data_IF_605932397257
#
_entry.id   IF_605932397257
#
_cell.length_a   1.000
_cell.length_b   1.000
_cell.length_c   1.000
_cell.angle_alpha   90.00
_cell.angle_beta   90.00
_cell.angle_gamma   90.00
#
_symmetry.space_group_name_H-M   'P 1'
#
loop_
_entity.id
_entity.type
_entity.pdbx_description
1 polymer ?
#
# COMPACT_ATOMS: atom_id res chain seq x y z
N UNK A 1 12.12 -55.61 -15.04
CA UNK A 1 11.50 -54.35 -15.57
C UNK A 1 12.69 -52.75 -15.23
N UNK A 2 12.93 -52.37 -16.14
CA UNK A 2 14.16 -51.44 -16.52
C UNK A 2 13.54 -50.37 -16.26
N UNK A 3 14.32 -49.86 -15.03
CA UNK A 3 14.36 -48.58 -14.97
C UNK A 3 14.39 -47.59 -15.46
N UNK A 4 13.15 -47.01 -16.17
CA UNK A 4 13.78 -45.38 -16.96
C UNK A 4 13.99 -44.70 -16.26
N UNK A 5 15.05 -43.64 -16.64
CA UNK A 5 15.88 -42.81 -16.19
C UNK A 5 14.98 -41.43 -17.10
N UNK A 6 14.80 -40.44 -15.86
CA UNK A 6 14.18 -39.39 -16.38
C UNK A 6 14.96 -38.68 -17.37
N UNK A 7 14.20 -37.52 -18.65
CA UNK A 7 15.55 -37.13 -19.24
C UNK A 7 16.16 -36.06 -18.96
N UNK A 8 17.04 -36.16 -19.61
CA UNK A 8 18.19 -34.90 -19.35
C UNK A 8 17.58 -33.43 -19.82
N UNK A 9 17.90 -32.81 -19.12
CA UNK A 9 17.70 -31.48 -18.65
C UNK A 9 18.34 -30.66 -19.84
N UNK A 10 17.95 -29.81 -20.64
CA UNK A 10 18.79 -28.56 -21.78
C UNK A 10 19.64 -28.04 -21.19
N UNK A 11 20.82 -27.91 -21.55
CA UNK A 11 21.85 -27.49 -21.54
C UNK A 11 21.97 -26.09 -22.04
N UNK A 12 21.79 -24.77 -21.46
CA UNK A 12 21.61 -23.76 -22.72
C UNK A 12 22.91 -23.25 -23.03
N UNK A 13 22.96 -23.36 -24.28
CA UNK A 13 23.75 -22.84 -25.66
C UNK A 13 23.69 -21.64 -25.38
N UNK A 14 24.83 -21.49 -25.74
CA UNK A 14 25.66 -19.55 -25.77
C UNK A 14 24.52 -18.51 -26.83
N UNK A 15 24.11 -17.63 -26.57
CA UNK A 15 24.48 -16.48 -27.32
C UNK A 15 22.89 -15.19 -27.09
N UNK A 16 22.88 -14.72 -26.35
CA UNK A 16 21.86 -13.33 -26.15
C UNK A 16 22.16 -12.96 -24.94
N UNK A 17 22.16 -11.28 -24.68
CA UNK A 17 22.73 -10.54 -23.66
C UNK A 17 21.36 -10.65 -23.30
N UNK A 18 20.72 -11.08 -21.90
CA UNK A 18 19.43 -10.89 -21.27
C UNK A 18 19.94 -10.76 -20.27
N UNK A 19 19.42 -9.82 -19.13
CA UNK A 19 19.85 -9.23 -18.15
C UNK A 19 19.45 -10.26 -16.83
N UNK A 20 20.13 -10.65 -16.15
CA UNK A 20 20.80 -11.69 -15.19
C UNK A 20 19.37 -11.55 -13.90
N UNK A 21 18.28 -12.22 -13.96
CA UNK A 21 16.84 -11.84 -13.11
C UNK A 21 17.73 -12.93 -12.03
N UNK A 22 18.13 -11.97 -11.00
CA UNK A 22 18.48 -13.18 -9.79
C UNK A 22 17.13 -12.56 -8.68
N UNK A 23 16.49 -13.93 -8.90
CA UNK A 23 15.37 -13.92 -7.86
C UNK A 23 16.01 -14.64 -6.94
N UNK A 24 15.57 -13.15 -5.89
CA UNK A 24 16.11 -12.78 -4.11
C UNK A 24 14.37 -13.27 -3.78
N UNK A 25 14.26 -14.37 -3.33
CA UNK A 25 12.82 -14.75 -2.82
C UNK A 25 12.22 -13.71 -1.90
N UNK A 26 12.25 -12.52 -1.99
CA UNK A 26 11.76 -11.63 -1.16
C UNK A 26 10.17 -11.28 -1.88
N UNK A 27 9.43 -11.24 -0.82
CA UNK A 27 7.32 -10.88 -0.81
C UNK A 27 7.78 -9.25 -1.73
N UNK A 28 6.59 -9.49 -3.05
CA UNK A 28 7.20 -8.36 -3.37
C UNK A 28 6.24 -7.06 -2.79
N UNK A 29 6.90 -6.21 -3.03
CA UNK A 29 6.99 -5.19 -1.92
C UNK A 29 5.65 -3.94 -2.77
N UNK A 30 4.79 -4.00 -2.13
CA UNK A 30 3.51 -3.63 -2.44
C UNK A 30 3.30 -1.73 -2.04
N UNK A 31 2.84 -1.03 -3.14
CA UNK A 31 3.23 0.19 -3.20
C UNK A 31 1.64 0.64 -2.56
N UNK A 32 1.73 1.59 -2.13
CA UNK A 32 0.76 3.00 -1.22
C UNK A 32 0.99 4.34 -1.99
N UNK A 33 -0.42 5.26 -2.90
CA UNK A 33 -0.60 5.88 -2.84
C UNK A 33 -0.92 7.01 -1.82
N UNK A 34 0.29 8.09 -1.30
CA UNK A 34 -0.02 9.08 -0.61
C UNK A 34 0.07 10.59 -0.98
N UNK A 35 -1.16 11.28 -0.78
CA UNK A 35 -1.70 12.58 -1.14
C UNK A 35 -1.70 13.32 -0.51
N UNK A 36 -0.83 14.78 -0.01
CA UNK A 36 -0.66 15.15 0.93
C UNK A 36 -1.52 16.68 0.62
N UNK A 37 -2.24 17.14 1.31
CA UNK A 37 -2.73 18.45 1.14
C UNK A 37 -2.75 19.68 2.13
N UNK A 38 -2.23 20.77 1.80
CA UNK A 38 -2.07 21.64 2.99
C UNK A 38 -2.75 22.87 2.59
N UNK A 39 -3.58 23.24 4.13
CA UNK A 39 -4.59 24.04 3.53
C UNK A 39 -5.27 25.12 5.06
N UNK A 40 -5.11 26.57 4.96
CA UNK A 40 -5.46 26.73 6.45
C UNK A 40 -4.81 26.59 7.46
N UNK A 41 -3.30 26.04 7.01
CA UNK A 41 -2.62 25.68 8.46
C UNK A 41 -2.31 24.46 8.73
N UNK A 42 -3.56 23.60 7.83
CA UNK A 42 -3.50 22.45 8.49
C UNK A 42 -3.25 21.19 7.19
N UNK A 43 -2.87 20.33 7.45
CA UNK A 43 -2.43 19.26 6.35
C UNK A 43 -3.04 17.82 6.69
N UNK A 44 -3.71 17.42 5.51
CA UNK A 44 -4.36 16.25 5.30
C UNK A 44 -3.55 15.27 4.66
N UNK A 45 -3.66 13.62 4.95
CA UNK A 45 -2.89 13.05 4.57
C UNK A 45 -4.05 12.06 3.96
N UNK A 46 -4.18 11.49 2.69
CA UNK A 46 -4.80 10.69 2.15
C UNK A 46 -3.77 9.26 1.79
N UNK A 47 -4.46 8.20 1.78
CA UNK A 47 -3.42 7.12 1.53
C UNK A 47 -4.12 5.96 1.05
N UNK A 48 -4.43 5.53 -0.03
CA UNK A 48 -4.72 3.82 -0.03
C UNK A 48 -2.81 2.80 -0.78
N UNK A 49 -3.86 1.81 -0.17
CA UNK A 49 -3.27 0.87 -1.16
C UNK A 49 -3.31 0.83 -3.11
N UNK A 50 -2.05 0.98 -3.74
CA UNK A 50 -2.39 1.06 -5.16
C UNK A 50 -3.08 0.68 -6.01
N UNK A 51 -3.53 -0.69 -5.84
CA UNK A 51 -4.15 -1.07 -6.53
C UNK A 51 -6.16 -1.04 -5.78
N UNK A 52 -6.32 -0.19 -4.93
CA UNK A 52 -7.84 0.47 -5.00
C UNK A 52 -7.80 1.50 -6.22
N UNK A 53 -6.72 2.35 -6.28
CA UNK A 53 -6.94 3.44 -7.19
C UNK A 53 -7.70 3.35 -8.57
N UNK A 54 -8.70 4.11 -8.79
CA UNK A 54 -9.45 3.95 -9.91
C UNK A 54 -10.82 3.23 -10.04
N UNK A 55 -10.53 3.05 -8.28
CA UNK A 55 -11.67 1.80 -8.06
C UNK A 55 -13.12 2.37 -7.52
N UNK A 56 -14.47 1.46 -7.51
CA UNK A 56 -14.94 1.80 -6.28
C UNK A 56 -15.24 1.04 -5.69
N UNK A 57 -16.50 1.03 -4.40
CA UNK A 57 -16.64 -0.01 -3.70
C UNK A 57 -17.85 0.59 -3.20
N UNK A 58 -18.66 0.10 -3.10
CA UNK A 58 -20.03 -0.30 -2.09
C UNK A 58 -20.45 -0.82 -0.72
N UNK A 59 -20.79 0.03 0.38
CA UNK A 59 -21.05 -0.36 1.32
C UNK A 59 -22.50 0.32 1.79
N UNK A 60 -23.65 -0.56 1.59
CA UNK A 60 -24.85 -0.09 1.93
C UNK A 60 -25.61 0.62 0.82
N UNK A 61 -25.59 1.40 1.63
CA UNK A 61 -26.51 3.11 0.62
C UNK A 61 -24.67 3.97 0.31
N UNK A 62 -23.05 3.64 0.72
CA UNK A 62 -22.25 4.32 0.56
C UNK A 62 -21.89 3.97 -0.74
N UNK A 63 -21.47 5.12 -1.16
CA UNK A 63 -20.37 4.39 -2.44
C UNK A 63 -19.26 5.18 -2.54
N UNK A 64 -17.81 4.57 -2.73
CA UNK A 64 -16.31 5.23 -2.03
C UNK A 64 -15.53 4.59 -3.32
N UNK A 65 -15.38 6.25 -3.74
CA UNK A 65 -14.24 6.31 -5.28
C UNK A 65 -12.70 6.36 -4.96
N UNK A 66 -12.22 5.68 -5.14
CA UNK A 66 -11.01 5.52 -5.03
C UNK A 66 -10.30 6.96 -6.26
N UNK A 67 -10.69 8.21 -6.46
CA UNK A 67 -10.25 8.44 -7.63
C UNK A 67 -8.61 9.49 -7.66
N UNK A 68 -8.16 9.47 -8.48
CA UNK A 68 -6.86 10.20 -8.43
C UNK A 68 -6.89 11.39 -8.10
N UNK A 69 -8.22 12.34 -8.03
CA UNK A 69 -8.30 13.73 -7.25
C UNK A 69 -8.42 13.48 -6.11
N UNK A 70 -8.93 12.52 -5.27
CA UNK A 70 -8.64 12.53 -3.96
C UNK A 70 -7.24 11.68 -3.32
N UNK A 71 -7.43 10.30 -3.88
CA UNK A 71 -6.08 9.56 -3.87
C UNK A 71 -5.15 9.23 -4.53
N UNK A 72 -5.04 10.23 -5.26
CA UNK A 72 -3.54 9.86 -6.28
C UNK A 72 -2.69 11.50 -5.55
N UNK A 73 -1.60 10.91 -6.05
CA UNK A 73 -0.38 11.34 -5.09
C UNK A 73 0.93 11.04 -5.48
N UNK A 74 1.85 10.46 -4.31
CA UNK A 74 2.75 9.98 -4.52
C UNK A 74 2.77 8.51 -4.59
N UNK A 75 3.36 7.44 -5.52
CA UNK A 75 3.55 6.07 -5.25
C UNK A 75 4.65 5.77 -4.09
N UNK A 76 4.79 5.16 -2.83
CA UNK A 76 5.94 5.21 -2.47
C UNK A 76 5.34 3.07 -2.15
N UNK A 77 6.71 3.13 -1.70
CA UNK A 77 6.78 1.37 -1.71
C UNK A 77 6.49 1.62 -0.18
N UNK A 78 5.78 0.23 0.78
CA UNK A 78 5.34 0.14 2.09
C UNK A 78 6.47 0.21 2.78
N UNK A 79 7.55 -0.20 2.85
CA UNK A 79 8.94 -0.36 3.22
C UNK A 79 9.54 0.83 3.18
N UNK A 80 9.35 1.94 2.71
CA UNK A 80 10.21 3.18 2.38
C UNK A 80 9.68 4.00 3.78
N UNK A 81 11.20 4.84 4.64
CA UNK A 81 11.43 5.68 5.14
C UNK A 81 10.47 6.84 4.81
N UNK A 82 10.24 7.19 3.95
CA UNK A 82 9.73 8.42 3.44
C UNK A 82 8.28 8.47 3.92
N UNK A 83 7.91 7.78 4.31
CA UNK A 83 6.26 7.34 4.58
C UNK A 83 5.97 8.14 5.87
N UNK A 84 7.22 7.94 6.83
CA UNK A 84 6.94 8.32 8.41
C UNK A 84 7.41 9.79 8.29
N UNK A 85 7.58 10.56 7.33
CA UNK A 85 8.18 11.86 7.09
C UNK A 85 7.12 12.38 6.56
N UNK A 86 5.95 11.53 5.52
CA UNK A 86 4.86 12.64 4.80
C UNK A 86 3.95 12.81 6.32
N UNK A 87 3.59 11.42 6.96
CA UNK A 87 3.08 11.41 8.10
C UNK A 87 2.57 12.47 10.00
N UNK A 88 4.54 12.83 9.69
CA UNK A 88 4.87 13.35 10.88
C UNK A 88 4.01 14.43 11.52
N UNK A 89 3.98 15.05 9.95
CA UNK A 89 3.40 16.58 9.97
C UNK A 89 1.35 16.34 9.85
N UNK A 90 1.39 15.45 9.83
CA UNK A 90 -0.33 15.34 9.20
C UNK A 90 -1.24 15.36 10.41
N UNK A 91 -2.23 16.55 10.54
CA UNK A 91 -3.10 16.50 11.29
C UNK A 91 -4.23 15.39 11.39
N UNK A 92 -4.54 15.42 9.50
CA UNK A 92 -5.51 14.02 9.86
C UNK A 92 -4.75 13.19 8.55
N UNK A 93 -5.06 11.92 8.77
CA UNK A 93 -4.83 10.40 8.05
C UNK A 93 -6.02 9.89 7.51
N UNK A 94 -6.72 9.59 6.35
CA UNK A 94 -7.40 8.69 5.69
C UNK A 94 -6.62 7.64 5.22
N UNK A 95 -7.15 6.94 5.63
CA UNK A 95 -6.25 5.66 5.51
C UNK A 95 -7.02 4.30 4.79
N UNK A 96 -6.71 3.73 3.32
CA UNK A 96 -7.67 2.52 2.50
C UNK A 96 -6.59 1.07 2.96
N UNK A 97 -7.12 0.16 2.75
CA UNK A 97 -6.41 -0.91 2.40
C UNK A 97 -5.43 -1.42 3.07
N UNK A 98 -5.51 -3.10 3.10
CA UNK A 98 -4.49 -3.65 4.42
C UNK A 98 -3.22 -3.19 4.29
N UNK A 99 -2.27 -2.95 3.62
CA UNK A 99 -0.97 -2.36 3.13
C UNK A 99 -1.18 -1.23 4.29
N UNK A 100 -1.98 -0.05 4.33
CA UNK A 100 -1.81 0.84 4.56
C UNK A 100 -2.52 0.71 6.09
N UNK A 101 -3.16 -0.08 6.62
CA UNK A 101 -3.37 -0.34 7.91
C UNK A 101 -2.17 -0.89 8.61
N UNK A 102 -1.97 -1.66 7.96
CA UNK A 102 -0.58 -2.95 8.35
C UNK A 102 0.97 -1.34 8.55
N UNK A 103 1.00 -0.34 8.06
CA UNK A 103 1.77 0.22 7.81
C UNK A 103 1.83 1.41 9.02
N UNK A 104 0.44 1.89 9.04
CA UNK A 104 -0.16 2.67 10.24
C UNK A 104 -0.05 2.12 11.92
N UNK A 105 -0.23 0.51 12.00
CA UNK A 105 -0.12 -0.18 13.11
C UNK A 105 1.06 -0.66 13.70
N UNK A 106 2.15 -0.18 12.99
CA UNK A 106 3.72 0.21 13.18
C UNK A 106 3.94 1.16 14.23
N UNK A 107 2.92 2.79 13.35
CA UNK A 107 3.62 3.73 14.13
C UNK A 107 2.65 4.15 15.15
N UNK A 108 1.14 3.45 15.37
CA UNK A 108 0.17 3.76 16.12
C UNK A 108 -0.44 2.64 16.52
N UNK A 109 0.30 2.14 17.87
CA UNK A 109 -0.23 0.98 18.07
C UNK A 109 -1.47 0.34 18.39
N UNK A 110 -2.51 1.57 18.29
CA UNK A 110 -4.11 1.35 18.76
C UNK A 110 -4.79 1.16 17.54
N UNK A 111 -3.94 1.27 16.60
CA UNK A 111 -4.88 1.54 14.88
C UNK A 111 -5.55 0.12 15.36
N UNK A 112 -4.97 -1.15 15.41
CA UNK A 112 -5.86 -2.25 15.19
C UNK A 112 -7.11 -2.63 16.07
N UNK A 113 -7.36 -1.60 16.85
CA UNK A 113 -8.78 -1.16 17.54
C UNK A 113 -9.91 -0.57 17.21
N UNK A 114 -9.37 0.12 16.15
CA UNK A 114 -9.77 1.39 16.03
C UNK A 114 -10.42 1.03 13.98
N UNK A 115 -9.81 0.33 13.64
CA UNK A 115 -10.30 -0.06 12.18
C UNK A 115 -11.46 -0.42 11.90
N UNK A 116 -12.23 -0.08 10.85
CA UNK A 116 -13.65 -0.28 10.38
C UNK A 116 -12.95 -1.16 9.07
N UNK A 117 -14.50 -1.66 8.54
CA UNK A 117 -14.31 -2.29 7.58
C UNK A 117 -15.34 -1.36 6.22
N UNK A 118 -15.15 -0.86 5.42
CA UNK A 118 -16.12 -0.28 4.05
C UNK A 118 -15.95 -1.00 3.02
N UNK A 119 -17.04 -2.41 2.61
CA UNK A 119 -17.13 -3.19 1.83
C UNK A 119 -15.74 -4.21 1.39
N UNK A 120 -15.43 -4.27 2.21
CA UNK A 120 -14.49 -5.43 2.57
C UNK A 120 -13.12 -5.05 2.17
N UNK A 121 -12.92 -3.70 2.36
CA UNK A 121 -11.55 -3.12 2.53
C UNK A 121 -11.12 -2.21 3.96
N UNK A 122 -10.76 -2.79 4.77
CA UNK A 122 -10.04 -1.82 6.02
C UNK A 122 -9.40 -0.10 6.18
N UNK A 123 -10.53 -0.16 6.70
CA UNK A 123 -10.08 2.01 6.60
C UNK A 123 -10.11 2.51 7.88
N UNK A 124 -9.35 3.24 8.29
CA UNK A 124 -9.25 4.28 9.28
C UNK A 124 -8.98 5.83 9.56
N UNK A 125 -9.65 6.79 9.99
CA UNK A 125 -9.40 8.12 10.35
C UNK A 125 -8.79 8.38 11.92
N UNK A 126 -7.68 9.36 11.44
CA UNK A 126 -7.17 9.14 12.27
C UNK A 126 -6.66 11.09 12.24
N UNK A 127 -7.60 11.67 14.00
CA UNK A 127 -7.11 12.96 14.18
C UNK A 127 -5.80 13.49 14.98
N UNK A 128 -5.20 14.44 14.76
CA UNK A 128 -4.22 15.12 15.99
C UNK A 128 -4.69 16.17 15.91
N UNK A 129 -5.52 15.84 17.57
CA UNK A 129 -6.12 17.48 17.89
C UNK A 129 -4.95 17.70 18.71
N UNK A 130 -4.25 19.30 18.47
CA UNK A 130 -3.52 20.32 19.51
C UNK A 130 -4.21 20.10 20.88
N UNK A 131 -3.53 20.01 21.67
CA UNK A 131 -4.30 20.09 23.18
C UNK A 131 -4.15 21.82 23.48
N UNK A 132 -4.29 22.42 23.77
CA UNK A 132 -4.73 23.92 24.37
C UNK A 132 -3.91 23.67 26.12
#
# INVERSE_FOLDING_TARGET
MLLEHPPATPSPSSRGQGNQWVEHGGKPVKRISVKVHSSGGYTVVAMCDEDLLGSEVNHGRVKIRFTEEFFGGILVDSNSPELESLLARADSITAFGKTCIEYLAKIFPTVPEAVLEVGGIPYIQIFRMPFE
#
